data_IF_212296373525
#
_entry.id   IF_212296373525
#
_cell.length_a   1.000
_cell.length_b   1.000
_cell.length_c   1.000
_cell.angle_alpha   90.00
_cell.angle_beta   90.00
_cell.angle_gamma   90.00
#
_symmetry.space_group_name_H-M   'P 1'
#
loop_
_entity.id
_entity.type
_entity.pdbx_description
1 polymer ?
2 non-polymer ?
3 non-polymer ?
4 water ?
#
# COMPACT_ATOMS: atom_id res chain seq x y z
N UNK A 1 16.53 -5.28 30.46
CA UNK A 1 16.17 -3.98 29.82
C UNK A 1 16.70 -2.77 30.57
N UNK A 2 18.03 -2.74 30.81
CA UNK A 2 18.67 -1.62 31.50
C UNK A 2 19.01 -0.41 30.61
N UNK A 3 18.63 -0.43 29.33
CA UNK A 3 18.87 0.71 28.45
C UNK A 3 17.67 1.66 28.35
N UNK A 4 16.61 1.40 29.13
CA UNK A 4 15.47 2.30 29.20
C UNK A 4 14.30 1.86 28.32
N UNK A 5 13.21 2.62 28.35
CA UNK A 5 12.01 2.25 27.58
C UNK A 5 11.92 2.92 26.20
N UNK A 6 10.90 2.56 25.43
CA UNK A 6 10.64 3.14 24.10
C UNK A 6 9.84 4.44 24.21
N UNK A 7 10.34 5.50 23.59
CA UNK A 7 9.67 6.80 23.61
C UNK A 7 9.19 7.27 22.26
N UNK A 8 8.79 8.55 22.17
CA UNK A 8 8.22 9.12 20.94
C UNK A 8 9.21 9.14 19.77
N UNK A 9 10.46 9.46 20.03
CA UNK A 9 11.43 9.53 18.93
C UNK A 9 11.74 8.14 18.35
N UNK A 10 11.68 7.10 19.17
CA UNK A 10 11.93 5.74 18.69
C UNK A 10 10.69 5.26 17.88
N UNK A 11 9.51 5.70 18.30
CA UNK A 11 8.28 5.37 17.56
C UNK A 11 8.34 5.95 16.14
N UNK A 12 8.66 7.24 16.04
CA UNK A 12 8.72 7.91 14.74
C UNK A 12 9.69 7.18 13.82
N UNK A 13 10.79 6.69 14.38
CA UNK A 13 11.79 5.91 13.64
C UNK A 13 11.30 4.52 13.18
N UNK A 14 10.59 3.79 14.04
CA UNK A 14 9.97 2.48 13.67
C UNK A 14 8.90 2.58 12.57
N UNK A 15 8.11 3.66 12.60
CA UNK A 15 7.02 3.83 11.62
C UNK A 15 7.63 4.02 10.23
N UNK A 16 8.64 4.88 10.10
CA UNK A 16 9.31 5.05 8.80
C UNK A 16 10.00 3.77 8.22
N UNK A 17 10.64 2.98 9.07
CA UNK A 17 11.30 1.75 8.60
C UNK A 17 10.29 0.68 8.14
N UNK A 18 9.09 0.63 8.73
CA UNK A 18 8.08 -0.35 8.30
C UNK A 18 7.55 0.00 6.88
N UNK A 19 7.33 1.29 6.61
CA UNK A 19 6.84 1.69 5.27
C UNK A 19 7.86 1.35 4.17
N UNK A 20 9.10 1.12 4.59
CA UNK A 20 10.17 0.81 3.64
C UNK A 20 10.46 -0.69 3.49
N UNK A 21 10.57 -1.40 4.63
CA UNK A 21 10.93 -2.82 4.64
C UNK A 21 9.80 -3.82 5.02
N UNK A 22 8.62 -3.37 5.44
CA UNK A 22 7.58 -4.29 5.91
C UNK A 22 7.80 -4.88 7.32
N UNK A 23 7.59 -6.19 7.50
CA UNK A 23 7.81 -6.87 8.80
C UNK A 23 9.33 -6.94 9.13
N UNK A 24 9.79 -6.19 10.12
CA UNK A 24 11.24 -6.00 10.28
C UNK A 24 11.88 -6.76 11.47
N UNK A 25 11.14 -7.74 12.00
CA UNK A 25 11.61 -8.45 13.19
C UNK A 25 12.82 -9.33 12.94
N UNK A 26 13.09 -9.69 11.68
CA UNK A 26 14.29 -10.48 11.37
C UNK A 26 15.54 -9.64 10.97
N UNK A 27 15.39 -8.32 10.87
CA UNK A 27 16.53 -7.45 10.55
C UNK A 27 16.87 -6.41 11.64
N UNK A 28 16.59 -6.71 12.91
CA UNK A 28 16.88 -5.75 13.97
C UNK A 28 18.38 -5.44 14.14
N UNK A 29 19.25 -6.44 13.97
CA UNK A 29 20.70 -6.24 14.17
C UNK A 29 21.27 -5.25 13.16
N UNK A 30 20.82 -5.36 11.91
CA UNK A 30 21.26 -4.48 10.83
C UNK A 30 20.80 -3.01 10.98
N UNK A 31 19.59 -2.80 11.52
CA UNK A 31 19.04 -1.45 11.72
C UNK A 31 19.73 -0.68 12.89
N UNK A 32 20.23 -1.42 13.88
CA UNK A 32 21.08 -0.84 14.94
C UNK A 32 22.51 -0.54 14.48
N UNK A 33 23.05 -1.37 13.60
CA UNK A 33 24.46 -1.25 13.19
C UNK A 33 24.74 0.05 12.42
N UNK A 34 23.78 0.50 11.60
CA UNK A 34 23.94 1.73 10.81
C UNK A 34 23.29 2.98 11.44
N UNK A 35 22.88 2.86 12.71
CA UNK A 35 22.35 4.00 13.46
C UNK A 35 20.87 4.32 13.27
N UNK A 36 20.14 3.56 12.45
CA UNK A 36 18.71 3.80 12.23
C UNK A 36 17.91 3.73 13.58
N UNK A 37 18.24 2.75 14.44
CA UNK A 37 17.62 2.65 15.77
C UNK A 37 18.71 2.64 16.88
N UNK A 38 18.44 3.27 18.05
CA UNK A 38 19.39 3.15 19.15
C UNK A 38 19.32 1.75 19.79
N UNK A 39 20.32 1.40 20.60
CA UNK A 39 20.44 0.06 21.18
C UNK A 39 19.42 -0.17 22.30
N UNK A 40 18.54 -1.17 22.09
CA UNK A 40 17.73 -1.77 23.16
C UNK A 40 17.78 -3.30 22.95
N UNK A 41 17.25 -4.07 23.91
CA UNK A 41 17.13 -5.53 23.70
C UNK A 41 16.16 -5.87 22.55
N UNK A 42 16.50 -6.90 21.75
CA UNK A 42 15.65 -7.33 20.64
C UNK A 42 14.18 -7.58 21.04
N UNK A 43 13.95 -8.13 22.24
CA UNK A 43 12.59 -8.44 22.73
C UNK A 43 11.71 -7.21 22.83
N UNK A 44 12.27 -6.11 23.34
CA UNK A 44 11.53 -4.85 23.45
C UNK A 44 11.08 -4.32 22.09
N UNK A 45 11.92 -4.41 21.07
CA UNK A 45 11.55 -3.89 19.75
C UNK A 45 10.48 -4.77 19.08
N UNK A 46 10.57 -6.08 19.27
CA UNK A 46 9.57 -7.00 18.73
C UNK A 46 8.18 -6.81 19.30
N UNK A 47 8.11 -6.62 20.61
CA UNK A 47 6.84 -6.37 21.32
C UNK A 47 6.17 -5.08 20.90
N UNK A 48 6.95 -4.01 20.73
CA UNK A 48 6.44 -2.74 20.21
C UNK A 48 5.88 -2.87 18.76
N UNK A 49 6.59 -3.60 17.90
CA UNK A 49 6.15 -3.84 16.51
C UNK A 49 4.78 -4.50 16.51
N UNK A 50 4.65 -5.58 17.27
CA UNK A 50 3.38 -6.32 17.36
C UNK A 50 2.23 -5.42 17.83
N UNK A 51 2.47 -4.62 18.87
CA UNK A 51 1.47 -3.69 19.41
C UNK A 51 1.01 -2.66 18.38
N UNK A 52 1.93 -2.16 17.57
CA UNK A 52 1.58 -1.16 16.56
C UNK A 52 0.69 -1.76 15.46
N UNK A 53 1.00 -2.97 14.99
CA UNK A 53 0.22 -3.60 13.92
C UNK A 53 -1.18 -4.03 14.40
N UNK A 54 -1.28 -4.33 15.69
CA UNK A 54 -2.54 -4.69 16.31
C UNK A 54 -3.50 -3.49 16.42
N UNK A 55 -2.95 -2.32 16.78
CA UNK A 55 -3.74 -1.07 16.83
C UNK A 55 -4.21 -0.66 15.43
N UNK A 56 -3.37 -0.90 14.42
CA UNK A 56 -3.71 -0.60 13.03
C UNK A 56 -4.87 -1.48 12.51
N UNK A 57 -4.82 -2.79 12.78
CA UNK A 57 -5.90 -3.70 12.38
C UNK A 57 -7.25 -3.30 12.96
N UNK A 58 -7.28 -3.07 14.27
CA UNK A 58 -8.50 -2.70 15.00
C UNK A 58 -9.16 -1.46 14.42
N UNK A 59 -8.35 -0.45 14.14
CA UNK A 59 -8.79 0.78 13.51
C UNK A 59 -9.51 0.52 12.17
N UNK A 60 -8.91 -0.33 11.33
CA UNK A 60 -9.40 -0.58 9.98
C UNK A 60 -10.72 -1.40 9.96
N UNK A 61 -10.82 -2.35 10.88
CA UNK A 61 -12.03 -3.14 11.05
C UNK A 61 -13.19 -2.29 11.57
N UNK A 62 -12.91 -1.35 12.47
CA UNK A 62 -13.98 -0.52 13.05
C UNK A 62 -14.62 0.40 12.01
N UNK A 63 -13.81 1.02 11.17
CA UNK A 63 -14.36 1.88 10.11
C UNK A 63 -15.12 1.10 9.02
N UNK A 64 -14.64 -0.07 8.59
CA UNK A 64 -15.38 -0.90 7.63
C UNK A 64 -16.78 -1.26 8.17
N UNK A 65 -16.85 -1.60 9.46
CA UNK A 65 -18.12 -1.96 10.07
C UNK A 65 -19.15 -0.82 9.96
N UNK A 66 -18.73 0.42 10.21
CA UNK A 66 -19.63 1.56 10.12
C UNK A 66 -20.09 1.84 8.69
N UNK A 67 -19.15 1.79 7.75
CA UNK A 67 -19.47 2.07 6.35
C UNK A 67 -20.50 1.08 5.83
N UNK A 68 -20.42 -0.14 6.33
CA UNK A 68 -21.27 -1.21 5.82
C UNK A 68 -22.71 -1.03 6.30
N UNK A 69 -22.90 -0.62 7.55
CA UNK A 69 -24.23 -0.40 8.08
C UNK A 69 -24.95 0.77 7.40
N UNK A 70 -24.22 1.83 7.06
CA UNK A 70 -24.83 2.96 6.37
C UNK A 70 -25.22 2.58 4.92
N UNK A 71 -24.35 1.85 4.23
CA UNK A 71 -24.66 1.45 2.87
C UNK A 71 -25.89 0.52 2.80
N UNK A 72 -26.12 -0.30 3.83
CA UNK A 72 -27.31 -1.14 3.86
C UNK A 72 -28.60 -0.33 3.94
N UNK A 73 -28.58 0.80 4.65
CA UNK A 73 -29.76 1.65 4.75
C UNK A 73 -30.05 2.34 3.43
N UNK A 74 -29.06 3.01 2.86
CA UNK A 74 -29.24 3.69 1.58
C UNK A 74 -29.70 2.74 0.42
N UNK A 75 -29.25 1.48 0.43
CA UNK A 75 -29.68 0.51 -0.58
C UNK A 75 -31.21 0.24 -0.48
N UNK A 76 -31.72 0.17 0.75
CA UNK A 76 -33.16 0.00 1.00
C UNK A 76 -34.02 1.17 0.54
N UNK A 77 -33.58 2.41 0.79
CA UNK A 77 -34.31 3.59 0.30
C UNK A 77 -34.30 3.65 -1.23
N UNK A 78 -33.21 3.17 -1.83
CA UNK A 78 -33.05 3.21 -3.28
C UNK A 78 -34.01 2.23 -3.99
N UNK A 79 -34.29 1.11 -3.34
CA UNK A 79 -35.23 0.14 -3.89
C UNK A 79 -36.63 0.75 -3.94
N UNK A 80 -37.02 1.49 -2.91
CA UNK A 80 -38.36 2.07 -2.90
C UNK A 80 -38.55 3.07 -4.04
N UNK A 81 -37.51 3.87 -4.30
CA UNK A 81 -37.54 4.91 -5.33
C UNK A 81 -37.69 4.32 -6.76
N UNK A 82 -37.13 3.14 -6.98
CA UNK A 82 -37.18 2.51 -8.30
C UNK A 82 -38.59 2.12 -8.73
N UNK A 83 -39.39 1.63 -7.79
CA UNK A 83 -40.77 1.26 -8.11
C UNK A 83 -41.57 2.50 -8.50
N UNK A 84 -41.14 3.65 -8.00
CA UNK A 84 -41.78 4.92 -8.32
C UNK A 84 -41.50 5.35 -9.77
N UNK A 85 -40.26 5.18 -10.22
CA UNK A 85 -39.91 5.50 -11.61
C UNK A 85 -40.60 4.56 -12.64
N UNK A 86 -40.63 3.27 -12.34
CA UNK A 86 -41.18 2.31 -13.31
C UNK A 86 -42.68 2.53 -13.49
N UNK A 87 -43.32 3.03 -12.44
CA UNK A 87 -44.78 3.20 -12.44
C UNK A 87 -45.24 4.55 -12.97
N UNK A 88 -44.34 5.51 -13.10
CA UNK A 88 -44.72 6.84 -13.59
C UNK A 88 -44.96 7.92 -12.53
N UNK A 89 -45.07 7.55 -11.27
CA UNK A 89 -45.30 8.52 -10.19
C UNK A 89 -44.20 9.63 -10.15
N UNK A 90 -42.96 9.26 -10.42
CA UNK A 90 -41.90 10.21 -10.80
C UNK A 90 -41.48 9.89 -12.27
N UNK A 91 -41.06 10.91 -13.01
CA UNK A 91 -40.65 10.73 -14.41
C UNK A 91 -39.14 10.73 -14.60
N UNK A 92 -38.63 9.73 -15.30
CA UNK A 92 -37.18 9.53 -15.43
C UNK A 92 -36.44 10.70 -16.06
N UNK A 93 -37.06 11.34 -17.04
CA UNK A 93 -36.47 12.54 -17.68
C UNK A 93 -36.75 13.82 -16.89
N UNK A 94 -37.27 13.70 -15.67
CA UNK A 94 -37.54 14.86 -14.82
C UNK A 94 -37.48 14.56 -13.32
N UNK A 95 -36.30 14.12 -12.85
CA UNK A 95 -36.13 13.78 -11.43
C UNK A 95 -35.67 14.99 -10.60
N UNK A 96 -36.00 15.03 -9.29
CA UNK A 96 -35.46 16.08 -8.39
C UNK A 96 -33.94 16.06 -8.27
N UNK A 97 -33.33 17.23 -8.06
CA UNK A 97 -31.87 17.32 -8.03
C UNK A 97 -31.25 16.56 -6.84
N UNK A 98 -31.97 16.54 -5.70
CA UNK A 98 -31.58 15.73 -4.53
C UNK A 98 -32.50 14.51 -4.42
N UNK A 99 -31.98 13.31 -4.73
CA UNK A 99 -32.84 12.12 -4.73
C UNK A 99 -32.09 10.92 -4.17
N UNK A 100 -32.80 9.78 -3.88
CA UNK A 100 -32.17 8.57 -3.31
C UNK A 100 -30.99 7.97 -4.09
N UNK A 101 -30.97 8.12 -5.41
CA UNK A 101 -29.88 7.57 -6.22
C UNK A 101 -28.61 8.41 -6.12
N UNK A 102 -28.74 9.73 -6.05
CA UNK A 102 -27.54 10.57 -5.85
C UNK A 102 -26.96 10.39 -4.43
N UNK A 103 -27.80 10.26 -3.40
CA UNK A 103 -27.31 9.97 -2.04
C UNK A 103 -26.50 8.65 -1.93
N UNK A 104 -26.96 7.61 -2.63
CA UNK A 104 -26.25 6.31 -2.63
C UNK A 104 -24.90 6.41 -3.32
N UNK A 105 -24.88 7.10 -4.47
CA UNK A 105 -23.65 7.28 -5.25
C UNK A 105 -22.55 8.01 -4.48
N UNK A 106 -22.93 9.04 -3.72
CA UNK A 106 -21.97 9.83 -2.94
C UNK A 106 -21.21 9.01 -1.90
N UNK A 107 -21.91 8.16 -1.16
CA UNK A 107 -21.29 7.37 -0.10
C UNK A 107 -20.43 6.28 -0.72
N UNK A 108 -20.96 5.64 -1.76
CA UNK A 108 -20.25 4.58 -2.45
C UNK A 108 -18.86 5.05 -2.89
N UNK A 109 -18.77 6.28 -3.38
CA UNK A 109 -17.53 6.80 -3.92
C UNK A 109 -16.64 7.48 -2.88
N UNK A 110 -17.04 7.48 -1.61
CA UNK A 110 -16.36 8.30 -0.60
C UNK A 110 -14.93 7.80 -0.29
N UNK A 111 -13.97 8.71 -0.24
CA UNK A 111 -12.60 8.33 0.10
C UNK A 111 -12.06 9.14 1.27
N UNK A 112 -12.08 8.56 2.47
CA UNK A 112 -11.59 9.28 3.64
C UNK A 112 -10.45 8.55 4.38
N UNK A 113 -9.65 9.32 5.12
CA UNK A 113 -8.44 8.82 5.75
C UNK A 113 -8.72 8.06 7.04
N UNK A 114 -7.91 7.03 7.31
CA UNK A 114 -8.11 6.21 8.49
C UNK A 114 -6.89 6.30 9.42
N UNK A 115 -7.02 7.05 10.50
CA UNK A 115 -5.87 7.49 11.31
C UNK A 115 -6.00 7.13 12.80
N UNK A 116 -4.86 6.93 13.49
CA UNK A 116 -4.84 6.64 14.95
C UNK A 116 -3.60 7.23 15.67
N UNK A 117 -3.68 7.39 17.00
CA UNK A 117 -2.55 7.86 17.84
C UNK A 117 -1.87 6.71 18.60
N UNK A 118 -0.54 6.70 18.71
CA UNK A 118 0.14 5.54 19.32
C UNK A 118 0.79 5.78 20.72
N UNK A 119 2.04 6.20 20.81
CA UNK A 119 2.58 6.49 22.17
C UNK A 119 3.01 7.92 22.34
N UNK A 120 2.07 8.85 22.16
CA UNK A 120 2.38 10.27 22.15
C UNK A 120 2.53 10.81 20.73
N UNK A 121 2.73 9.90 19.77
CA UNK A 121 2.80 10.28 18.37
C UNK A 121 1.39 10.27 17.77
N UNK A 122 1.04 11.32 17.04
CA UNK A 122 -0.33 11.49 16.54
C UNK A 122 -0.48 11.26 15.01
N UNK A 123 -1.64 10.76 14.60
CA UNK A 123 -2.03 10.68 13.19
C UNK A 123 -1.22 9.70 12.30
N UNK A 124 -0.91 8.51 12.82
CA UNK A 124 -0.41 7.41 11.96
C UNK A 124 -1.53 6.92 10.99
N UNK A 125 -1.16 6.48 9.80
CA UNK A 125 -2.15 6.03 8.79
C UNK A 125 -2.31 4.50 8.80
N UNK A 126 -3.42 4.01 9.34
CA UNK A 126 -3.66 2.55 9.45
C UNK A 126 -3.65 1.79 8.12
N UNK A 127 -4.23 2.38 7.06
CA UNK A 127 -4.30 1.69 5.75
C UNK A 127 -2.95 1.55 5.07
N UNK A 128 -2.11 2.58 5.18
CA UNK A 128 -0.78 2.55 4.58
C UNK A 128 0.11 1.45 5.20
N UNK A 129 0.09 1.35 6.53
CA UNK A 129 0.87 0.30 7.24
C UNK A 129 0.43 -1.12 6.85
N UNK A 130 -0.87 -1.42 6.94
CA UNK A 130 -1.39 -2.75 6.63
C UNK A 130 -1.14 -3.20 5.16
N UNK A 131 -1.32 -2.30 4.19
CA UNK A 131 -1.13 -2.64 2.76
C UNK A 131 0.30 -2.91 2.39
N UNK A 132 1.20 -2.06 2.89
CA UNK A 132 2.63 -2.22 2.69
C UNK A 132 3.18 -3.54 3.28
N UNK A 133 2.87 -3.88 4.56
CA UNK A 133 3.31 -5.15 5.15
C UNK A 133 2.83 -6.40 4.31
N UNK A 134 1.56 -6.42 3.93
CA UNK A 134 0.99 -7.55 3.16
C UNK A 134 1.49 -7.67 1.70
N UNK A 135 1.64 -6.52 1.01
CA UNK A 135 2.19 -6.48 -0.36
C UNK A 135 3.65 -7.05 -0.43
N UNK A 136 4.50 -6.60 0.50
CA UNK A 136 5.92 -7.05 0.55
C UNK A 136 6.10 -8.55 1.04
N UNK A 137 5.26 -9.02 1.95
CA UNK A 137 5.21 -10.46 2.27
C UNK A 137 4.82 -11.40 1.06
N UNK A 138 3.81 -10.97 0.27
CA UNK A 138 3.39 -11.64 -1.00
C UNK A 138 4.56 -11.68 -2.00
N UNK A 139 5.25 -10.56 -2.20
CA UNK A 139 6.37 -10.53 -3.19
C UNK A 139 7.56 -11.46 -2.82
N UNK A 140 8.03 -11.41 -1.55
CA UNK A 140 9.03 -12.36 -1.04
C UNK A 140 8.66 -13.87 -1.20
N UNK A 141 7.43 -14.26 -0.83
CA UNK A 141 6.98 -15.65 -0.93
C UNK A 141 6.82 -16.16 -2.42
N UNK A 142 6.32 -15.28 -3.31
CA UNK A 142 6.19 -15.58 -4.79
C UNK A 142 7.58 -15.90 -5.44
N UNK A 143 8.52 -15.01 -5.18
CA UNK A 143 9.91 -15.18 -5.70
C UNK A 143 10.69 -16.40 -5.08
N UNK A 144 10.65 -16.59 -3.75
CA UNK A 144 11.30 -17.76 -3.16
C UNK A 144 10.58 -19.08 -3.56
N UNK A 145 9.24 -19.10 -3.69
CA UNK A 145 8.56 -20.37 -4.15
C UNK A 145 8.99 -20.84 -5.61
N UNK A 146 9.25 -19.89 -6.53
CA UNK A 146 9.35 -20.20 -7.97
C UNK A 146 10.73 -19.95 -8.62
N UNK A 147 11.55 -19.05 -8.07
CA UNK A 147 12.87 -18.62 -8.66
C UNK A 147 14.03 -18.67 -7.65
N UNK A 148 13.98 -19.67 -6.78
CA UNK A 148 14.93 -19.81 -5.64
C UNK A 148 16.41 -19.76 -6.05
N UNK A 149 16.77 -20.57 -7.03
CA UNK A 149 18.14 -20.62 -7.60
C UNK A 149 18.63 -19.24 -8.11
N UNK A 150 17.75 -18.47 -8.77
CA UNK A 150 18.19 -17.23 -9.42
C UNK A 150 17.03 -16.26 -9.71
N UNK A 151 16.77 -15.34 -8.77
CA UNK A 151 15.73 -14.30 -8.82
C UNK A 151 15.72 -13.48 -10.13
N UNK A 152 16.81 -13.45 -10.88
CA UNK A 152 16.90 -12.62 -12.09
C UNK A 152 16.05 -13.16 -13.25
N UNK A 153 15.54 -14.38 -13.12
CA UNK A 153 14.72 -15.02 -14.15
C UNK A 153 13.22 -14.80 -13.95
N UNK A 154 12.84 -14.04 -12.92
CA UNK A 154 11.42 -13.74 -12.61
C UNK A 154 10.68 -13.26 -13.87
N UNK A 155 9.43 -13.70 -14.08
CA UNK A 155 8.62 -13.38 -15.29
C UNK A 155 7.12 -13.14 -14.99
N UNK A 156 6.44 -12.21 -15.69
CA UNK A 156 5.00 -11.99 -15.48
C UNK A 156 4.03 -12.97 -16.25
N UNK A 157 4.52 -13.79 -17.18
CA UNK A 157 3.61 -14.70 -17.90
C UNK A 157 2.60 -13.96 -18.82
N UNK A 158 1.34 -14.43 -18.88
CA UNK A 158 0.28 -13.73 -19.64
C UNK A 158 -0.48 -12.64 -18.80
N UNK A 159 -0.06 -12.40 -17.54
CA UNK A 159 -0.70 -11.42 -16.71
C UNK A 159 -0.29 -10.10 -17.41
N UNK A 160 -1.24 -9.27 -17.85
CA UNK A 160 -0.92 -8.11 -18.74
C UNK A 160 -1.25 -6.69 -18.11
N UNK A 161 -0.22 -5.93 -17.63
CA UNK A 161 -0.39 -4.59 -17.02
C UNK A 161 -0.79 -3.50 -18.03
N UNK A 162 -1.46 -2.47 -17.55
CA UNK A 162 -1.80 -1.28 -18.35
C UNK A 162 -0.54 -0.57 -18.85
N UNK A 163 -0.49 -0.24 -20.15
CA UNK A 163 0.69 0.42 -20.76
C UNK A 163 0.98 1.85 -20.24
N UNK A 164 2.27 2.23 -20.24
CA UNK A 164 2.74 3.62 -20.00
C UNK A 164 3.56 4.22 -21.19
N UNK A 165 2.96 4.21 -22.39
CA UNK A 165 3.64 4.60 -23.64
C UNK A 165 3.96 6.06 -23.75
N UNK A 166 3.38 6.88 -22.88
CA UNK A 166 3.75 8.29 -22.80
C UNK A 166 5.01 8.64 -21.94
N UNK A 167 5.70 7.67 -21.31
CA UNK A 167 6.89 8.03 -20.54
C UNK A 167 8.03 8.45 -21.49
N UNK A 168 9.07 9.09 -20.95
CA UNK A 168 10.20 9.58 -21.76
C UNK A 168 11.06 8.46 -22.32
N UNK A 169 11.18 7.38 -21.55
CA UNK A 169 11.95 6.19 -21.95
C UNK A 169 10.99 5.09 -22.44
N UNK A 170 11.49 4.12 -23.21
CA UNK A 170 10.69 2.99 -23.72
C UNK A 170 10.46 1.93 -22.62
N UNK A 171 9.25 1.85 -22.05
CA UNK A 171 9.03 1.05 -20.82
C UNK A 171 7.99 -0.06 -21.04
N UNK A 172 8.45 -1.32 -21.01
CA UNK A 172 7.62 -2.47 -21.43
C UNK A 172 7.58 -3.51 -20.28
N UNK A 173 6.87 -4.62 -20.50
CA UNK A 173 6.75 -5.71 -19.51
C UNK A 173 8.12 -6.14 -18.89
N UNK A 174 9.19 -6.18 -19.68
CA UNK A 174 10.51 -6.51 -19.16
C UNK A 174 11.05 -5.52 -18.12
N UNK A 175 10.83 -4.22 -18.34
CA UNK A 175 11.25 -3.23 -17.36
C UNK A 175 10.38 -3.33 -16.08
N UNK A 176 9.09 -3.68 -16.19
CA UNK A 176 8.26 -3.94 -15.01
C UNK A 176 8.83 -5.12 -14.15
N UNK A 177 9.27 -6.19 -14.81
CA UNK A 177 9.89 -7.33 -14.09
C UNK A 177 11.17 -6.92 -13.29
N UNK A 178 12.07 -6.14 -13.90
CA UNK A 178 13.32 -5.69 -13.23
C UNK A 178 13.09 -4.75 -12.03
N UNK A 179 12.08 -3.89 -12.15
CA UNK A 179 11.68 -3.00 -11.04
C UNK A 179 11.24 -3.80 -9.80
N UNK A 180 10.41 -4.83 -9.97
CA UNK A 180 9.95 -5.67 -8.83
C UNK A 180 11.08 -6.54 -8.20
N UNK A 181 12.01 -7.06 -9.02
CA UNK A 181 13.23 -7.71 -8.50
C UNK A 181 14.08 -6.73 -7.63
N UNK A 182 14.13 -5.46 -8.03
CA UNK A 182 14.87 -4.42 -7.29
C UNK A 182 14.28 -4.11 -5.91
N UNK A 183 12.94 -3.99 -5.85
CA UNK A 183 12.31 -3.85 -4.55
C UNK A 183 12.50 -5.08 -3.60
N UNK A 184 12.45 -6.30 -4.16
CA UNK A 184 12.71 -7.55 -3.42
C UNK A 184 14.12 -7.50 -2.82
N UNK A 185 15.08 -6.98 -3.56
CA UNK A 185 16.47 -6.87 -3.04
C UNK A 185 16.78 -5.70 -2.03
N UNK A 186 16.25 -4.49 -2.27
CA UNK A 186 16.69 -3.25 -1.58
C UNK A 186 15.62 -2.48 -0.76
N UNK A 187 14.35 -2.86 -0.88
CA UNK A 187 13.24 -2.22 -0.17
C UNK A 187 12.45 -1.20 -0.99
N UNK A 188 11.22 -0.88 -0.55
CA UNK A 188 10.38 0.17 -1.18
C UNK A 188 10.97 1.56 -0.93
N UNK A 189 11.10 2.37 -1.98
CA UNK A 189 11.65 3.74 -1.84
C UNK A 189 13.14 3.87 -2.09
N UNK A 190 13.87 2.75 -2.29
CA UNK A 190 15.33 2.78 -2.49
C UNK A 190 15.71 2.97 -3.98
N UNK A 191 15.26 4.05 -4.63
CA UNK A 191 15.34 4.16 -6.08
C UNK A 191 16.75 4.35 -6.66
N UNK A 192 17.67 4.95 -5.89
CA UNK A 192 19.05 5.13 -6.36
C UNK A 192 19.83 3.80 -6.47
N UNK A 193 19.79 2.99 -5.41
CA UNK A 193 20.37 1.66 -5.44
C UNK A 193 19.77 0.79 -6.58
N UNK A 194 18.44 0.82 -6.74
CA UNK A 194 17.78 0.12 -7.87
C UNK A 194 18.32 0.60 -9.25
N UNK A 195 18.32 1.93 -9.50
CA UNK A 195 18.88 2.50 -10.73
C UNK A 195 20.35 2.09 -11.02
N UNK A 196 21.21 2.08 -10.00
CA UNK A 196 22.63 1.83 -10.24
C UNK A 196 23.07 0.34 -10.19
N UNK A 197 22.15 -0.58 -9.93
CA UNK A 197 22.50 -2.02 -9.96
C UNK A 197 22.82 -2.45 -11.41
N UNK A 198 24.05 -2.90 -11.66
CA UNK A 198 24.43 -3.18 -13.05
C UNK A 198 23.76 -4.42 -13.65
N UNK A 199 23.39 -5.38 -12.82
CA UNK A 199 22.69 -6.59 -13.28
C UNK A 199 21.23 -6.40 -13.72
N UNK A 200 20.53 -5.38 -13.22
CA UNK A 200 19.14 -5.16 -13.64
C UNK A 200 19.04 -4.42 -14.99
N UNK A 201 20.06 -3.67 -15.36
CA UNK A 201 20.12 -2.99 -16.65
C UNK A 201 19.07 -1.92 -16.97
N UNK A 202 18.60 -1.16 -15.97
CA UNK A 202 17.66 -0.06 -16.21
C UNK A 202 18.27 1.32 -15.83
N UNK A 203 19.59 1.36 -15.67
CA UNK A 203 20.30 2.59 -15.34
C UNK A 203 19.88 3.81 -16.23
N UNK A 204 19.65 3.58 -17.52
CA UNK A 204 19.39 4.71 -18.44
C UNK A 204 17.90 5.04 -18.65
N UNK A 205 17.03 4.44 -17.85
CA UNK A 205 15.59 4.53 -18.07
C UNK A 205 14.83 5.23 -16.94
N UNK A 206 15.59 5.64 -15.92
CA UNK A 206 15.09 6.29 -14.71
C UNK A 206 15.73 7.70 -14.54
N UNK A 207 14.94 8.70 -14.13
CA UNK A 207 15.42 10.08 -14.08
C UNK A 207 15.28 10.74 -12.72
N UNK A 208 16.29 10.54 -11.89
CA UNK A 208 16.40 11.22 -10.61
C UNK A 208 17.21 12.50 -10.81
N UNK A 241 12.33 17.31 -16.49
CA UNK A 241 11.23 17.16 -17.45
C UNK A 241 11.10 15.69 -17.87
N UNK A 242 11.95 14.85 -17.30
CA UNK A 242 11.99 13.45 -17.64
C UNK A 242 11.09 12.62 -16.70
N UNK A 243 10.39 11.65 -17.29
CA UNK A 243 9.51 10.74 -16.56
C UNK A 243 9.97 9.35 -16.93
N UNK A 244 10.09 8.40 -15.95
CA UNK A 244 9.71 8.38 -14.52
C UNK A 244 10.70 8.97 -13.49
N UNK A 245 10.16 9.73 -12.54
CA UNK A 245 10.89 10.13 -11.35
C UNK A 245 10.47 9.33 -10.13
N UNK A 246 10.82 9.83 -8.95
CA UNK A 246 10.56 9.09 -7.69
C UNK A 246 9.06 8.86 -7.43
N UNK A 247 8.24 9.86 -7.71
CA UNK A 247 6.79 9.74 -7.51
C UNK A 247 6.09 8.75 -8.47
N UNK A 248 6.59 8.63 -9.69
CA UNK A 248 5.98 7.72 -10.66
C UNK A 248 6.32 6.27 -10.33
N UNK A 249 7.54 6.02 -9.82
CA UNK A 249 7.93 4.64 -9.46
C UNK A 249 7.13 4.08 -8.27
N UNK A 250 6.94 4.90 -7.24
CA UNK A 250 6.11 4.55 -6.09
C UNK A 250 4.69 4.13 -6.48
N UNK A 251 4.03 4.95 -7.31
CA UNK A 251 2.70 4.65 -7.80
C UNK A 251 2.66 3.35 -8.66
N UNK A 252 3.71 3.13 -9.47
CA UNK A 252 3.78 1.91 -10.33
C UNK A 252 3.88 0.57 -9.51
N UNK A 253 4.67 0.59 -8.45
CA UNK A 253 4.78 -0.58 -7.54
C UNK A 253 3.48 -0.89 -6.78
N UNK A 254 2.84 0.12 -6.18
CA UNK A 254 1.53 -0.03 -5.53
C UNK A 254 0.50 -0.68 -6.51
N UNK A 255 0.37 -0.14 -7.73
CA UNK A 255 -0.50 -0.74 -8.78
C UNK A 255 -0.12 -2.24 -9.15
N UNK A 256 1.14 -2.52 -9.44
CA UNK A 256 1.51 -3.87 -9.86
C UNK A 256 1.24 -4.97 -8.78
N UNK A 257 1.49 -4.70 -7.49
CA UNK A 257 1.32 -5.74 -6.44
C UNK A 257 -0.19 -5.90 -6.10
N UNK A 258 -0.96 -4.81 -6.14
CA UNK A 258 -2.45 -4.92 -5.97
C UNK A 258 -3.08 -5.82 -7.06
N UNK A 259 -2.69 -5.55 -8.30
CA UNK A 259 -3.22 -6.28 -9.47
C UNK A 259 -2.89 -7.82 -9.46
N UNK A 260 -1.63 -8.23 -9.21
CA UNK A 260 -1.28 -9.66 -9.16
C UNK A 260 -2.03 -10.44 -8.05
N UNK A 261 -2.38 -9.74 -6.97
CA UNK A 261 -3.07 -10.36 -5.81
C UNK A 261 -4.61 -10.38 -5.96
N UNK A 262 -5.16 -9.87 -7.06
CA UNK A 262 -6.60 -9.92 -7.32
C UNK A 262 -7.42 -8.78 -6.70
N UNK A 263 -6.73 -7.68 -6.39
CA UNK A 263 -7.36 -6.56 -5.70
C UNK A 263 -8.13 -5.54 -6.55
N UNK A 264 -8.02 -5.67 -7.88
CA UNK A 264 -8.86 -4.89 -8.84
C UNK A 264 -10.32 -5.41 -8.97
N UNK A 265 -10.69 -6.46 -8.22
CA UNK A 265 -12.02 -7.07 -8.34
C UNK A 265 -12.87 -6.92 -7.07
X LIG B 1 -11.23 6.83 11.65
X LIG B 1 -10.36 6.57 12.74
X LIG B 1 -11.08 8.29 11.25
X LIG B 1 -9.72 8.64 11.06
X LIG B 1 -11.91 8.60 10.00
X LIG B 1 -11.88 7.54 9.08
X LIG B 1 -10.97 6.19 10.82
X LIG B 1 -12.26 6.63 11.94
X LIG B 1 -10.51 5.64 13.05
X LIG B 1 -11.47 8.90 12.06
X LIG B 1 -9.35 8.14 10.30
X LIG B 1 -12.95 8.79 10.30
X LIG B 1 -11.54 9.50 9.53
X LIG B 1 -11.73 7.89 8.18
X LIG C 1 18.62 4.01 -2.37
X LIG D 1 17.36 -2.83 27.09
X LIG E 1 -40.38 8.72 -18.34
X LIG E 1 -41.74 8.84 -18.02
X LIG E 1 -39.96 9.77 -19.37
X LIG E 1 -39.62 10.98 -18.74
X LIG E 1 -38.77 9.28 -20.18
X LIG E 1 -37.59 9.87 -19.71
X LIG E 1 -40.18 7.73 -18.73
X LIG E 1 -39.78 8.85 -17.43
X LIG E 1 -41.99 8.14 -17.39
X LIG E 1 -40.80 9.93 -20.05
X LIG E 1 -40.39 11.30 -18.22
X LIG E 1 -38.91 9.54 -21.23
X LIG E 1 -38.69 8.19 -20.10
X LIG E 1 -36.82 9.50 -20.20
#
# INVERSE_FOLDING_TARGET
GPLGSIGESEVRALYKAILKFGNLKEILDELIADGTLPVKSFEKYGETYDEMMEAAKDCVHEEEKNRKEILEKLEKHATAYRAKLKSGEIKAENQPKDNPLTRLSLKKREKKAVLFNFKGVKSLNAESLLSRVEDLKYLKNLINSNYKDDPLKFSLGNNTPKPVQNWSSNWTKEEDEKLLIGVFKYGYGSWTQIRDDPFLGITDKIFLNEVHNPVAKKSASSSDTTPTPSKKGKGITGSSKKVPGAIHLGRRVDYLLSFLRGGLNTKSPS
GOL C1 O1 C2 O2 C3 O3 H11 H12 HO1 H2 HO2 H31 H32 HO3
CL CL
CL CL
GOL C1 O1 C2 O2 C3 O3 H11 H12 HO1 H2 HO2 H31 H32 HO3
#
